data_IF_833360171396
#
_entry.id   IF_833360171396
#
_cell.length_a   1.000
_cell.length_b   1.000
_cell.length_c   1.000
_cell.angle_alpha   90.00
_cell.angle_beta   90.00
_cell.angle_gamma   90.00
#
_symmetry.space_group_name_H-M   'P 1'
#
loop_
_entity.id
_entity.type
_entity.pdbx_description
1 polymer ?
#
# COMPACT_ATOMS: atom_id res chain seq x y z
N UNK A 1 6.42 8.89 21.81
CA UNK A 1 6.03 9.09 20.18
C UNK A 1 6.04 8.40 19.35
N UNK A 2 4.83 8.24 18.88
CA UNK A 2 3.67 7.68 18.39
C UNK A 2 3.81 5.88 17.81
N UNK A 3 3.52 5.08 18.49
CA UNK A 3 3.41 3.73 18.25
C UNK A 3 2.63 3.84 16.59
N UNK A 4 1.58 4.74 16.57
CA UNK A 4 0.84 4.94 15.13
C UNK A 4 2.02 4.69 13.80
N UNK A 5 3.42 5.53 13.63
CA UNK A 5 3.84 5.92 12.54
C UNK A 5 4.88 4.43 12.16
N UNK A 6 4.81 3.66 13.43
CA UNK A 6 5.69 2.19 13.20
C UNK A 6 4.70 1.24 12.54
N UNK A 7 3.44 1.04 12.68
CA UNK A 7 2.67 0.45 11.50
C UNK A 7 2.49 0.51 10.39
N UNK A 8 2.90 2.07 9.71
CA UNK A 8 2.77 2.31 8.34
C UNK A 8 4.06 1.74 7.56
N UNK A 9 5.44 1.46 8.45
CA UNK A 9 6.42 0.34 8.22
C UNK A 9 6.24 -1.15 7.31
N UNK A 10 5.22 -0.86 8.43
CA UNK A 10 4.45 -2.35 8.53
C UNK A 10 3.51 -2.95 7.46
N UNK A 11 3.37 -1.93 6.63
CA UNK A 11 2.37 -2.04 5.85
C UNK A 11 2.34 -1.36 4.31
N UNK A 12 3.72 -0.42 4.20
CA UNK A 12 3.89 -0.23 2.66
C UNK A 12 5.88 -0.58 2.70
N UNK A 13 6.00 -0.75 1.20
CA UNK A 13 7.88 -0.80 0.79
C UNK A 13 8.13 0.39 1.37
N UNK A 14 9.37 0.29 1.73
CA UNK A 14 10.39 1.54 2.32
C UNK A 14 10.30 3.11 1.34
N UNK A 15 10.23 2.34 0.14
CA UNK A 15 10.09 3.77 -0.69
C UNK A 15 8.87 4.30 -0.89
N UNK A 16 8.06 3.93 -0.62
CA UNK A 16 6.88 4.56 -0.69
C UNK A 16 5.90 5.17 0.47
N UNK A 17 7.10 5.11 1.41
CA UNK A 17 6.47 5.39 3.36
C UNK A 17 5.96 6.94 2.83
N UNK A 18 6.81 8.18 2.47
CA UNK A 18 6.76 9.30 2.13
C UNK A 18 5.71 9.37 1.54
N UNK A 19 5.05 8.75 0.52
CA UNK A 19 3.67 8.94 -0.05
C UNK A 19 2.84 8.22 0.52
N UNK A 20 2.67 7.08 1.35
CA UNK A 20 1.66 6.56 2.02
C UNK A 20 1.41 7.58 3.47
N UNK A 21 2.71 8.21 3.80
CA UNK A 21 2.41 9.11 5.10
C UNK A 21 1.46 10.02 4.70
N UNK A 22 1.54 10.68 3.39
CA UNK A 22 0.67 12.17 2.56
C UNK A 22 -0.61 11.57 2.32
N UNK A 23 -0.93 10.26 2.08
CA UNK A 23 -2.41 9.65 1.86
C UNK A 23 -3.22 9.56 3.06
N UNK A 24 -2.19 8.89 4.27
CA UNK A 24 -2.73 8.95 5.88
C UNK A 24 -3.46 10.37 6.00
N UNK A 25 -2.61 11.47 5.84
CA UNK A 25 -2.40 12.93 6.27
C UNK A 25 -4.16 13.22 5.19
N UNK A 26 -3.82 13.06 4.01
CA UNK A 26 -5.47 13.30 3.42
C UNK A 26 -6.21 12.34 3.43
N UNK A 27 -6.45 11.55 4.33
CA UNK A 27 -7.50 10.62 4.49
C UNK A 27 -7.98 11.00 5.68
N UNK A 28 -6.86 11.61 6.86
CA UNK A 28 -7.71 11.91 7.87
C UNK A 28 -8.31 13.63 7.98
N UNK A 29 -7.82 14.59 6.76
CA UNK A 29 -7.99 15.60 6.27
C UNK A 29 -9.73 15.59 5.60
N UNK A 30 -9.61 14.75 4.58
CA UNK A 30 -11.08 14.48 3.79
C UNK A 30 -12.06 14.38 5.04
N UNK A 31 -12.02 13.22 6.02
CA UNK A 31 -12.85 13.01 6.83
C UNK A 31 -13.18 13.94 7.86
N UNK A 32 -12.28 14.98 8.42
CA UNK A 32 -12.36 16.11 9.28
C UNK A 32 -13.26 17.48 8.67
N UNK A 33 -13.23 17.23 6.93
CA UNK A 33 -13.58 18.23 6.36
C UNK A 33 -15.56 17.77 5.83
N UNK A 34 -15.17 16.41 5.87
CA UNK A 34 -16.70 16.36 5.65
C UNK A 34 -17.86 16.24 6.74
N UNK A 35 -16.81 16.01 7.74
CA UNK A 35 -18.16 16.96 9.01
C UNK A 35 -18.03 18.00 9.30
N UNK A 36 -17.23 19.18 8.54
CA UNK A 36 -17.21 20.66 8.71
C UNK A 36 -17.65 21.12 7.55
N UNK A 37 -18.35 20.17 6.80
CA UNK A 37 -18.73 20.71 5.56
C UNK A 37 -20.15 21.71 5.82
N UNK A 38 -20.52 22.76 5.07
CA UNK A 38 -21.46 23.74 5.46
C UNK A 38 -22.59 23.21 4.64
N UNK A 39 -22.20 22.26 3.27
CA UNK A 39 -23.53 21.52 2.55
C UNK A 39 -23.57 19.73 2.26
N UNK A 40 -24.33 19.40 1.72
CA UNK A 40 -24.04 18.31 1.33
C UNK A 40 -22.87 17.93 0.18
N UNK A 41 -22.72 19.04 -0.89
CA UNK A 41 -22.37 18.95 -2.34
C UNK A 41 -20.36 18.95 -2.17
N UNK A 42 -20.42 20.02 -0.57
CA UNK A 42 -18.93 19.93 -0.15
C UNK A 42 -18.87 18.44 0.15
N UNK A 43 -19.78 18.07 1.30
CA UNK A 43 -19.58 16.64 1.97
C UNK A 43 -19.21 15.77 0.82
N UNK A 44 -19.79 15.61 -0.13
CA UNK A 44 -19.76 14.82 -0.87
C UNK A 44 -18.20 14.71 -1.56
N UNK A 45 -17.86 16.27 -2.18
CA UNK A 45 -16.60 16.38 -2.52
C UNK A 45 -15.50 15.58 -1.48
N UNK A 46 -15.38 15.68 -0.43
CA UNK A 46 -14.69 15.58 0.72
C UNK A 46 -15.07 13.94 0.70
N UNK A 47 -15.77 13.27 0.58
CA UNK A 47 -15.73 11.80 0.25
C UNK A 47 -15.25 11.55 -0.97
N UNK A 48 -15.82 12.02 -2.39
CA UNK A 48 -14.65 11.47 -3.38
C UNK A 48 -12.99 11.21 -3.11
N UNK A 49 -12.74 12.43 -2.53
CA UNK A 49 -11.38 12.64 -2.55
C UNK A 49 -10.78 11.68 -1.28
N UNK A 50 -11.51 11.24 -0.53
CA UNK A 50 -11.28 10.00 0.39
C UNK A 50 -11.54 8.56 0.37
N UNK A 51 -12.21 8.94 -0.83
CA UNK A 51 -11.87 7.58 -1.64
C UNK A 51 -10.92 7.21 -2.71
N UNK A 52 -10.37 8.37 -3.41
CA UNK A 52 -8.97 8.39 -3.93
C UNK A 52 -7.73 8.13 -3.25
N UNK A 53 -8.15 9.07 -2.27
CA UNK A 53 -6.47 8.38 -1.23
C UNK A 53 -6.85 6.99 -0.75
N UNK A 54 -7.86 6.76 -0.47
CA UNK A 54 -8.14 5.13 -0.25
C UNK A 54 -7.64 4.36 -1.25
N UNK A 55 -8.14 4.25 -2.20
CA UNK A 55 -7.37 3.29 -3.20
C UNK A 55 -6.13 3.56 -4.10
N UNK A 56 -5.71 5.33 -3.82
CA UNK A 56 -4.48 4.78 -3.86
C UNK A 56 -3.50 3.81 -2.71
N UNK A 57 -3.90 4.11 -1.50
CA UNK A 57 -3.20 3.76 -0.28
C UNK A 57 -3.04 1.93 -0.54
N UNK A 58 -4.16 1.70 -0.99
CA UNK A 58 -4.26 -0.18 -1.38
C UNK A 58 -3.65 -0.26 -2.38
N UNK A 59 -3.54 0.12 -3.76
CA UNK A 59 -2.01 -0.13 -4.51
C UNK A 59 -0.98 -0.23 -3.87
N UNK A 60 -0.54 0.60 -2.90
CA UNK A 60 0.85 0.70 -2.21
C UNK A 60 1.08 -0.68 -1.23
N UNK A 61 -0.05 -1.14 -0.61
CA UNK A 61 -0.27 -2.67 -0.22
C UNK A 61 -0.14 -3.71 -0.86
N UNK A 62 -1.16 -3.73 -2.11
CA UNK A 62 -1.03 -4.78 -2.67
C UNK A 62 0.45 -5.11 -3.38
N UNK A 63 1.07 -3.62 -3.82
CA UNK A 63 2.73 -3.43 -4.26
C UNK A 63 3.56 -4.06 -3.29
N UNK A 64 3.19 -4.30 -2.25
CA UNK A 64 4.06 -4.73 -1.05
C UNK A 64 4.01 -6.39 -1.28
N UNK A 65 2.59 -6.62 -0.95
CA UNK A 65 2.58 -8.22 -0.94
C UNK A 65 2.59 -8.88 -2.09
N UNK A 66 3.01 -8.31 -3.52
CA UNK A 66 3.04 -9.10 -4.72
C UNK A 66 4.88 -9.23 -4.35
N UNK A 67 5.28 -8.15 -3.49
CA UNK A 67 6.73 -7.60 -4.05
C UNK A 67 7.36 -8.99 -2.50
N UNK A 68 6.82 -8.80 -1.02
CA UNK A 68 7.22 -9.98 -0.36
C UNK A 68 6.90 -11.54 -0.94
N UNK A 69 5.57 -11.49 -1.52
CA UNK A 69 5.78 -12.97 -2.43
C UNK A 69 6.66 -13.28 -3.21
N UNK A 70 7.01 -12.44 -4.41
CA UNK A 70 8.18 -12.73 -5.11
C UNK A 70 9.34 -12.47 -4.07
N UNK A 71 10.01 -12.04 -2.75
CA UNK A 71 11.00 -12.25 -2.51
C UNK A 71 11.13 -14.11 -2.41
N UNK A 72 9.77 -14.60 -1.48
CA UNK A 72 9.57 -15.85 -1.32
C UNK A 72 9.91 -16.63 -2.12
N UNK A 73 9.75 -16.43 -3.06
CA UNK A 73 10.19 -17.30 -4.48
C UNK A 73 11.42 -17.38 -4.44
N UNK A 74 11.70 -16.08 -5.07
CA UNK A 74 13.30 -15.89 -4.95
C UNK A 74 14.42 -16.83 -3.80
N UNK A 75 13.93 -16.57 -2.90
CA UNK A 75 14.79 -17.69 -1.61
C UNK A 75 14.46 -19.01 -2.29
N UNK A 76 13.32 -19.81 -2.22
CA UNK A 76 13.27 -20.82 -3.13
C UNK A 76 13.55 -21.33 -4.31
N UNK A 77 13.90 -20.54 -5.20
CA UNK A 77 14.68 -20.92 -6.74
C UNK A 77 16.43 -20.60 -6.38
N UNK A 78 16.65 -19.98 -5.44
CA UNK A 78 18.06 -19.89 -5.26
C UNK A 78 19.00 -21.30 -4.15
N UNK A 79 17.87 -21.68 -3.59
CA UNK A 79 17.90 -22.77 -2.81
C UNK A 79 17.66 -24.17 -3.84
N UNK A 80 17.22 -24.41 -4.88
CA UNK A 80 17.08 -25.01 -5.58
C UNK A 80 18.06 -25.30 -6.78
N UNK A 81 18.29 -24.18 -7.23
CA UNK A 81 19.85 -23.97 -8.20
C UNK A 81 20.85 -24.22 -7.23
N UNK A 82 21.04 -24.11 -6.04
CA UNK A 82 22.30 -24.86 -5.34
C UNK A 82 22.38 -25.87 -5.17
N UNK A 83 21.15 -26.86 -4.92
CA UNK A 83 21.39 -27.83 -5.17
C UNK A 83 21.27 -28.48 -6.49
N UNK A 84 21.61 -27.68 -7.85
CA UNK A 84 21.57 -28.06 -8.85
C UNK A 84 20.57 -28.53 -9.51
N UNK A 85 19.30 -27.96 -9.50
CA UNK A 85 17.88 -27.89 -10.06
C UNK A 85 17.41 -26.72 -10.75
N UNK A 86 17.52 -26.74 -12.39
CA UNK A 86 17.43 -25.82 -13.12
C UNK A 86 15.48 -25.51 -12.76
N UNK A 87 15.51 -24.26 -11.84
CA UNK A 87 14.46 -24.05 -11.47
C UNK A 87 14.32 -21.75 -11.87
N UNK A 88 13.80 -21.65 -12.43
CA UNK A 88 12.70 -20.68 -13.06
C UNK A 88 11.68 -20.36 -12.08
N UNK A 89 11.30 -18.46 -12.30
CA UNK A 89 9.77 -18.32 -11.89
C UNK A 89 9.37 -18.03 -13.26
N UNK A 90 8.67 -18.28 -13.22
CA UNK A 90 7.28 -18.70 -14.76
C UNK A 90 5.71 -17.92 -14.26
N UNK A 91 5.75 -16.31 -14.32
CA UNK A 91 4.62 -15.92 -14.42
C UNK A 91 3.47 -16.01 -15.84
N UNK A 92 2.42 -16.96 -15.38
CA UNK A 92 1.77 -16.61 -16.17
C UNK A 92 0.77 -15.44 -16.10
N UNK A 93 0.92 -14.45 -17.68
CA UNK A 93 -0.01 -13.40 -17.42
C UNK A 93 -1.70 -14.00 -17.48
N UNK A 94 -2.17 -13.44 -16.92
CA UNK A 94 -4.29 -13.67 -16.61
C UNK A 94 -4.67 -13.03 -17.65
#
# INVERSE_FOLDING_TARGET
MNDRNNRLHDLVLPGDFSFANKLRNCMSECIHNMFNAESTEESNHWEEELERCIREFKMLRDTKEEHEASMSYRVVIKDLRARGVNASLVTRRK
#
